data_IF_349308875344
#
_entry.id   IF_349308875344
#
_cell.length_a   1.000
_cell.length_b   1.000
_cell.length_c   1.000
_cell.angle_alpha   90.00
_cell.angle_beta   90.00
_cell.angle_gamma   90.00
#
_symmetry.space_group_name_H-M   'P 1'
#
loop_
_entity.id
_entity.type
_entity.pdbx_description
1 polymer ?
#
# COMPACT_ATOMS: atom_id res chain seq x y z
N UNK A 1 -21.66 17.07 43.67
CA UNK A 1 -20.77 15.99 42.88
C UNK A 1 -20.87 15.31 42.63
N UNK A 2 -22.11 14.27 42.72
CA UNK A 2 -22.62 13.10 42.03
C UNK A 2 -22.50 13.62 40.09
N UNK A 3 -23.19 14.14 39.92
CA UNK A 3 -23.33 14.77 38.64
C UNK A 3 -22.39 15.01 38.03
N UNK A 4 -21.65 15.64 38.07
CA UNK A 4 -20.46 16.42 37.38
C UNK A 4 -19.73 14.69 36.55
N UNK A 5 -19.05 13.76 37.55
CA UNK A 5 -18.79 12.49 37.33
C UNK A 5 -19.19 11.04 35.95
N UNK A 6 -20.54 11.46 36.49
CA UNK A 6 -21.80 10.56 35.19
C UNK A 6 -21.64 11.49 33.62
N UNK A 7 -21.16 12.60 33.50
CA UNK A 7 -20.92 13.85 32.33
C UNK A 7 -19.80 13.37 31.91
N UNK A 8 -18.80 13.71 32.75
CA UNK A 8 -17.28 13.14 32.22
C UNK A 8 -17.50 11.78 31.84
N UNK A 9 -17.97 10.96 32.55
CA UNK A 9 -17.96 9.08 32.27
C UNK A 9 -18.39 9.05 30.72
N UNK A 10 -19.46 9.79 30.23
CA UNK A 10 -20.48 9.92 29.31
C UNK A 10 -19.57 10.26 28.31
N UNK A 11 -18.93 11.86 27.96
CA UNK A 11 -18.00 12.48 27.51
C UNK A 11 -17.05 11.15 27.04
N UNK A 12 -16.25 11.00 27.69
CA UNK A 12 -15.35 9.90 27.71
C UNK A 12 -15.39 8.61 26.61
N UNK A 13 -17.09 8.16 27.54
CA UNK A 13 -17.06 7.25 26.69
C UNK A 13 -17.80 7.13 24.94
N UNK A 14 -18.10 8.41 24.52
CA UNK A 14 -18.58 8.93 23.57
C UNK A 14 -17.15 9.08 22.95
N UNK A 15 -16.19 9.64 23.10
CA UNK A 15 -14.62 10.18 22.45
C UNK A 15 -14.28 8.55 22.22
N UNK A 16 -14.56 7.21 22.79
CA UNK A 16 -13.72 6.18 22.88
C UNK A 16 -14.44 5.81 21.28
N UNK A 17 -15.86 5.59 21.25
CA UNK A 17 -17.11 5.25 20.80
C UNK A 17 -16.70 5.67 19.18
N UNK A 18 -16.50 7.26 19.29
CA UNK A 18 -16.11 8.04 17.44
C UNK A 18 -14.28 7.56 17.52
N UNK A 19 -13.70 7.25 18.37
CA UNK A 19 -12.33 7.14 17.79
C UNK A 19 -12.48 5.50 17.53
N UNK A 20 -13.39 4.45 17.60
CA UNK A 20 -13.47 3.44 17.46
C UNK A 20 -13.87 3.43 16.09
N UNK A 21 -15.35 4.10 15.99
CA UNK A 21 -15.78 4.13 14.30
C UNK A 21 -14.80 4.81 13.72
N UNK A 22 -13.58 5.80 13.89
CA UNK A 22 -12.62 6.51 13.29
C UNK A 22 -11.96 5.39 12.60
N UNK A 23 -11.37 4.84 13.49
CA UNK A 23 -10.31 3.61 13.16
C UNK A 23 -11.24 2.56 12.42
N UNK A 24 -12.43 2.38 12.14
CA UNK A 24 -13.15 1.38 11.51
C UNK A 24 -13.49 1.72 10.08
N UNK A 25 -13.44 3.21 10.22
CA UNK A 25 -14.04 3.91 8.77
C UNK A 25 -12.91 4.56 7.86
N UNK A 26 -11.76 4.01 8.28
CA UNK A 26 -10.28 4.39 7.34
C UNK A 26 -10.40 3.04 6.29
N UNK A 27 -10.71 3.46 5.34
CA UNK A 27 -11.01 3.13 4.02
C UNK A 27 -9.46 2.35 3.97
N UNK A 28 -9.66 0.78 3.66
CA UNK A 28 -8.41 -0.20 3.64
C UNK A 28 -7.52 0.73 2.35
N UNK A 29 -6.55 0.91 2.43
CA UNK A 29 -5.52 1.29 1.19
C UNK A 29 -6.07 -0.03 0.31
N UNK A 30 -6.68 0.46 -0.60
CA UNK A 30 -6.89 -0.63 -2.18
C UNK A 30 -6.53 -1.92 -2.27
N UNK A 31 -6.72 -2.56 -0.85
CA UNK A 31 -6.52 -4.12 -1.45
C UNK A 31 -7.35 -4.61 -2.42
N UNK A 32 -6.88 -4.61 -3.46
CA UNK A 32 -7.32 -5.58 -4.26
C UNK A 32 -7.61 -7.32 -4.43
N UNK A 33 -7.10 -7.98 -3.66
CA UNK A 33 -7.15 -9.17 -2.80
C UNK A 33 -6.04 -10.01 -2.22
N UNK A 34 -6.27 -10.88 -1.96
CA UNK A 34 -5.74 -12.15 -0.51
C UNK A 34 -5.46 -13.23 -1.05
N UNK A 35 -4.34 -13.57 -1.09
CA UNK A 35 -4.30 -15.63 -0.85
C UNK A 35 -3.88 -16.02 0.21
N UNK A 36 -4.91 -17.12 1.10
CA UNK A 36 -4.55 -17.38 1.94
C UNK A 36 -3.41 -18.47 1.66
N UNK A 37 -2.20 -18.66 2.61
CA UNK A 37 -0.83 -19.42 1.96
C UNK A 37 -0.80 -20.53 3.66
N UNK A 38 -0.66 -19.90 4.42
CA UNK A 38 -0.94 -21.16 5.73
C UNK A 38 -2.14 -21.06 6.90
N UNK A 39 -2.72 -21.69 7.44
CA UNK A 39 -3.56 -22.03 8.24
C UNK A 39 -3.20 -21.91 9.48
N UNK A 40 -3.75 -21.22 10.59
CA UNK A 40 -3.46 -21.33 11.66
C UNK A 40 -4.86 -21.02 12.48
N UNK A 41 -4.47 -22.13 13.37
CA UNK A 41 -5.50 -22.36 14.39
C UNK A 41 -6.40 -21.05 15.62
N UNK A 42 -5.35 -20.44 15.77
CA UNK A 42 -4.95 -19.44 16.53
C UNK A 42 -4.28 -18.09 15.68
N UNK A 43 -5.63 -16.76 15.41
CA UNK A 43 -5.26 -16.05 14.52
C UNK A 43 -5.56 -16.05 13.32
N UNK A 44 -5.55 -14.47 12.63
CA UNK A 44 -5.74 -14.90 10.61
C UNK A 44 -4.56 -16.09 10.22
N UNK A 45 -4.89 -15.90 9.23
CA UNK A 45 -3.89 -17.14 8.44
C UNK A 45 -3.21 -16.21 7.68
N UNK A 46 -2.00 -16.50 7.76
CA UNK A 46 -0.53 -16.29 6.39
C UNK A 46 -1.16 -15.83 5.31
N UNK A 47 -0.94 -14.68 4.58
CA UNK A 47 -1.33 -14.41 3.45
C UNK A 47 -0.78 -13.79 2.49
N UNK A 48 -0.61 -13.70 1.06
CA UNK A 48 -0.17 -13.07 0.30
C UNK A 48 -1.14 -11.91 -0.20
N UNK A 49 -1.10 -10.78 -0.08
CA UNK A 49 -1.65 -9.67 -0.24
C UNK A 49 -1.47 -8.90 -1.70
N UNK A 50 -2.52 -8.38 -2.25
CA UNK A 50 -2.54 -7.72 -3.37
C UNK A 50 -2.78 -6.11 -3.40
N UNK A 51 -1.97 -5.40 -3.33
CA UNK A 51 -2.69 -3.72 -3.04
C UNK A 51 -2.50 -2.96 -4.71
N UNK A 52 -3.54 -2.27 -4.81
CA UNK A 52 -3.69 -1.22 -5.94
C UNK A 52 -3.28 0.05 -5.31
N UNK A 53 -2.76 0.88 -6.20
CA UNK A 53 -2.13 2.17 -5.80
C UNK A 53 -2.17 2.94 -7.26
N UNK A 54 -2.20 4.11 -7.28
CA UNK A 54 -1.87 5.39 -8.73
C UNK A 54 -1.08 6.05 -8.33
N UNK A 55 -0.04 6.39 -9.46
CA UNK A 55 0.92 7.53 -9.00
C UNK A 55 0.30 8.64 -9.09
N UNK A 56 0.27 9.89 -7.99
CA UNK A 56 -0.31 10.74 -7.84
C UNK A 56 -0.01 11.88 -8.72
N UNK A 57 1.18 12.11 -9.07
CA UNK A 57 1.57 12.71 -10.81
C UNK A 57 1.27 12.48 -11.92
N UNK A 58 0.99 11.17 -12.03
CA UNK A 58 0.93 10.45 -13.23
C UNK A 58 -0.13 9.49 -13.57
N UNK A 59 -1.31 9.95 -14.05
CA UNK A 59 -2.28 9.81 -14.70
C UNK A 59 -2.19 8.84 -15.97
N UNK A 60 -3.03 7.52 -15.69
CA UNK A 60 -3.19 6.84 -17.03
C UNK A 60 -1.60 5.54 -16.48
N UNK A 61 -1.39 5.58 -15.50
CA UNK A 61 -0.39 4.01 -15.02
C UNK A 61 -1.38 3.84 -13.61
N UNK A 62 -1.48 2.49 -13.54
CA UNK A 62 -1.82 1.59 -12.67
C UNK A 62 -0.45 0.29 -11.92
N UNK A 63 -0.89 0.62 -10.79
CA UNK A 63 0.43 -0.04 -10.12
C UNK A 63 -0.09 -0.90 -9.02
N UNK A 64 0.65 -2.43 -8.75
CA UNK A 64 0.26 -3.82 -8.07
C UNK A 64 1.41 -3.71 -7.02
N UNK A 65 1.41 -3.85 -5.79
CA UNK A 65 2.09 -4.51 -5.31
C UNK A 65 1.65 -5.87 -4.53
N UNK A 66 2.46 -6.76 -4.77
CA UNK A 66 2.16 -8.03 -4.17
C UNK A 66 3.22 -8.25 -2.38
N UNK A 67 2.73 -8.94 -1.55
CA UNK A 67 3.56 -8.94 -0.32
C UNK A 67 3.18 -10.27 0.52
N UNK A 68 3.97 -10.86 1.25
CA UNK A 68 3.27 -11.70 2.26
C UNK A 68 3.27 -11.20 3.52
N UNK A 69 1.98 -11.71 4.14
CA UNK A 69 1.50 -10.67 5.67
C UNK A 69 1.31 -11.95 6.45
N UNK A 70 2.27 -12.50 7.70
CA UNK A 70 2.58 -13.23 8.43
C UNK A 70 1.15 -13.14 9.40
N UNK A 71 0.40 -14.06 9.78
CA UNK A 71 -1.06 -14.07 10.37
C UNK A 71 -0.37 -14.65 11.91
N UNK A 72 -1.48 -15.68 12.22
CA UNK A 72 -1.14 -15.84 13.94
C UNK A 72 -1.26 -15.12 14.81
N UNK A 73 -1.45 -15.22 16.55
CA UNK A 73 -1.12 -14.36 17.32
C UNK A 73 -0.35 -13.18 17.12
N UNK A 74 0.95 -13.07 16.77
CA UNK A 74 2.02 -12.27 16.31
C UNK A 74 1.68 -11.49 15.32
N UNK A 75 1.05 -11.79 14.12
CA UNK A 75 0.41 -10.94 13.10
C UNK A 75 -0.75 -10.38 13.37
N UNK A 76 -1.64 -10.74 14.39
CA UNK A 76 -2.74 -10.04 14.73
C UNK A 76 -2.05 -9.00 15.76
N UNK A 77 -1.14 -9.35 16.50
CA UNK A 77 -0.63 -8.04 17.47
C UNK A 77 0.07 -7.05 17.05
N UNK A 78 0.64 -7.12 15.45
CA UNK A 78 1.32 -6.70 15.15
C UNK A 78 2.73 -6.25 15.05
N UNK A 79 3.02 -7.49 15.90
CA UNK A 79 4.54 -8.22 16.10
C UNK A 79 5.36 -8.91 15.02
N UNK A 80 4.53 -9.22 14.26
CA UNK A 80 5.44 -10.36 13.42
C UNK A 80 6.52 -9.47 12.64
N UNK A 81 7.29 -10.46 12.71
CA UNK A 81 8.31 -9.79 11.56
C UNK A 81 7.85 -10.51 10.00
N UNK A 82 7.02 -10.00 9.51
CA UNK A 82 7.08 -9.57 7.83
C UNK A 82 8.22 -10.26 6.71
N UNK A 83 8.42 -10.59 5.71
CA UNK A 83 9.75 -10.48 5.24
C UNK A 83 9.67 -9.23 4.04
N UNK A 84 10.84 -8.44 3.87
CA UNK A 84 10.97 -7.71 3.31
C UNK A 84 10.57 -7.73 1.86
N UNK A 85 10.10 -8.90 1.16
CA UNK A 85 10.04 -8.92 -0.63
C UNK A 85 8.76 -8.65 -0.68
N UNK A 86 8.52 -7.51 -1.48
CA UNK A 86 7.82 -7.57 -2.31
C UNK A 86 7.85 -7.22 -3.81
N UNK A 87 7.05 -7.74 -4.66
CA UNK A 87 6.75 -7.82 -6.48
C UNK A 87 6.07 -6.21 -6.46
N UNK A 88 6.45 -5.86 -7.57
CA UNK A 88 6.06 -4.74 -8.04
C UNK A 88 5.53 -4.71 -9.41
N UNK A 89 4.26 -4.34 -10.16
CA UNK A 89 3.96 -4.13 -11.17
C UNK A 89 3.36 -3.00 -11.55
N UNK A 90 3.63 -2.38 -12.91
CA UNK A 90 2.75 -1.09 -13.09
C UNK A 90 2.50 -1.13 -14.37
N UNK A 91 1.78 -0.94 -14.97
CA UNK A 91 1.04 -0.74 -16.40
C UNK A 91 0.87 0.91 -16.84
N UNK A 92 0.72 1.09 -18.35
CA UNK A 92 -0.17 2.09 -18.80
C UNK A 92 -1.29 1.42 -18.52
N UNK A 93 -2.87 2.58 -18.59
CA UNK A 93 -3.69 1.69 -18.66
C UNK A 93 -4.87 2.58 -19.19
N UNK A 94 -4.27 4.01 -19.80
CA UNK A 94 -4.86 4.96 -20.44
C UNK A 94 -3.46 6.33 -20.66
N UNK A 95 -3.91 7.38 -21.28
CA UNK A 95 -3.31 8.40 -22.50
C UNK A 95 -2.00 8.77 -20.59
N UNK A 96 -1.12 9.09 -20.58
CA UNK A 96 -0.51 9.39 -19.67
C UNK A 96 -0.07 11.41 -19.77
N UNK A 97 -0.73 11.44 -18.53
CA UNK A 97 -0.43 12.90 -18.25
C UNK A 97 0.42 13.31 -17.02
N UNK A 98 1.24 13.57 -17.44
CA UNK A 98 2.45 14.35 -15.95
C UNK A 98 1.40 15.81 -15.61
N UNK A 99 1.29 15.28 -13.96
CA UNK A 99 1.26 16.53 -13.23
C UNK A 99 2.97 17.61 -12.88
N UNK A 100 3.23 18.53 -13.54
CA UNK A 100 3.98 19.27 -12.94
C UNK A 100 5.55 18.49 -13.21
N UNK A 101 6.59 18.77 -12.68
CA UNK A 101 7.95 18.81 -13.17
C UNK A 101 7.99 17.20 -11.55
N UNK A 102 8.64 15.72 -12.62
CA UNK A 102 8.99 15.05 -12.01
C UNK A 102 9.84 14.94 -11.62
N UNK A 103 10.39 14.46 -10.21
CA UNK A 103 11.59 14.55 -9.49
C UNK A 103 11.97 12.96 -9.25
N UNK A 104 12.82 12.90 -9.60
CA UNK A 104 13.70 11.48 -9.24
C UNK A 104 13.58 10.94 -7.95
N UNK A 105 13.25 9.67 -7.47
CA UNK A 105 13.20 9.22 -6.11
C UNK A 105 11.94 9.95 -5.34
N UNK A 106 10.70 10.44 -6.36
CA UNK A 106 10.07 10.86 -5.59
C UNK A 106 9.09 9.59 -4.98
N UNK A 107 8.43 9.71 -3.99
CA UNK A 107 8.00 9.06 -3.37
C UNK A 107 6.18 8.84 -3.79
N UNK A 108 5.65 7.55 -4.28
CA UNK A 108 4.82 7.77 -5.05
C UNK A 108 3.78 6.41 -3.86
N UNK A 109 3.85 5.85 -3.01
CA UNK A 109 3.62 4.89 -2.68
C UNK A 109 4.45 4.55 -0.43
N UNK A 110 3.73 4.36 0.02
CA UNK A 110 4.27 4.32 1.61
C UNK A 110 3.54 2.98 2.14
N UNK A 111 3.70 2.52 2.73
CA UNK A 111 3.04 1.18 3.62
C UNK A 111 4.02 0.98 4.84
N UNK A 112 3.23 1.32 6.40
CA UNK A 112 4.07 1.46 7.88
C UNK A 112 3.61 -0.32 7.64
N UNK A 113 4.61 -1.35 7.54
CA UNK A 113 4.95 -2.87 7.67
C UNK A 113 4.18 -3.28 9.22
N UNK A 114 4.94 -2.83 10.45
CA UNK A 114 4.74 -3.03 11.56
C UNK A 114 4.86 -1.91 12.76
N UNK A 115 4.54 -1.90 14.15
CA UNK A 115 4.37 -0.96 14.82
C UNK A 115 5.88 -0.89 15.09
N UNK A 116 7.00 -1.50 14.58
CA UNK A 116 8.56 -1.56 15.03
C UNK A 116 9.51 -0.89 13.42
N UNK A 117 8.81 -0.46 13.00
CA UNK A 117 10.01 0.58 11.89
C UNK A 117 10.18 -0.30 10.73
N UNK A 118 9.22 -1.31 9.97
CA UNK A 118 9.37 -1.69 8.66
C UNK A 118 8.69 -0.76 7.66
N UNK A 119 8.77 0.28 7.29
CA UNK A 119 8.18 0.52 5.69
C UNK A 119 8.71 0.22 4.15
N UNK A 120 7.51 -0.60 3.62
CA UNK A 120 7.74 -0.52 2.10
C UNK A 120 7.31 0.78 1.63
N UNK A 121 8.40 1.10 0.60
CA UNK A 121 7.87 2.58 -0.18
C UNK A 121 8.21 2.15 -1.51
N UNK A 122 7.79 3.10 -2.59
CA UNK A 122 7.61 2.94 -3.80
C UNK A 122 8.32 4.41 -4.51
N UNK A 123 8.76 4.25 -4.87
CA UNK A 123 9.32 5.42 -5.83
C UNK A 123 9.40 5.54 -7.25
N UNK A 124 9.62 6.37 -7.80
CA UNK A 124 9.76 6.67 -8.88
C UNK A 124 10.63 7.39 -9.70
N UNK A 125 11.39 7.33 -10.72
CA UNK A 125 12.43 7.37 -11.89
C UNK A 125 11.69 8.14 -13.25
N UNK A 126 12.21 8.76 -13.54
CA UNK A 126 12.06 9.33 -15.33
C UNK A 126 13.31 9.30 -15.86
N UNK A 127 13.11 7.85 -16.42
CA UNK A 127 14.30 7.98 -17.98
C UNK A 127 13.51 8.80 -19.07
N UNK A 128 14.25 9.59 -19.30
CA UNK A 128 14.36 10.64 -20.75
C UNK A 128 14.71 10.23 -21.58
N UNK A 129 15.68 9.57 -21.45
CA UNK A 129 16.46 9.07 -22.47
C UNK A 129 15.33 7.86 -23.39
N UNK A 130 14.78 7.44 -22.19
CA UNK A 130 14.13 5.94 -23.42
C UNK A 130 12.24 6.68 -23.09
N UNK A 131 12.26 7.27 -22.61
CA UNK A 131 10.90 7.93 -22.51
C UNK A 131 10.12 6.66 -21.06
N UNK A 132 10.58 6.64 -20.03
CA UNK A 132 9.87 5.47 -19.37
C UNK A 132 10.09 5.71 -17.86
N UNK A 133 8.63 5.52 -17.63
CA UNK A 133 8.59 5.81 -15.97
C UNK A 133 9.06 4.38 -15.47
N UNK A 134 10.16 4.34 -14.20
CA UNK A 134 10.73 3.28 -13.60
C UNK A 134 10.13 3.67 -12.21
N UNK A 135 9.35 2.54 -11.70
CA UNK A 135 9.20 2.05 -10.02
C UNK A 135 10.30 1.15 -9.58
N UNK A 136 10.28 1.66 -8.45
CA UNK A 136 11.21 1.04 -7.64
C UNK A 136 10.38 0.80 -6.15
N UNK A 137 10.35 -0.66 -5.29
CA UNK A 137 9.17 -0.98 -4.55
C UNK A 137 10.88 -1.56 -3.48
N UNK A 138 10.90 -1.01 -2.40
CA UNK A 138 11.67 -1.53 -1.56
C UNK A 138 11.79 -1.20 0.12
N UNK A 139 12.29 -1.69 1.16
CA UNK A 139 11.85 -1.73 2.38
C UNK A 139 13.38 -0.78 3.24
N UNK A 140 12.88 0.24 3.88
CA UNK A 140 13.62 0.90 4.61
C UNK A 140 14.26 0.42 5.82
N UNK A 141 14.11 -0.99 6.21
CA UNK A 141 15.30 -1.00 7.42
C UNK A 141 15.57 -2.53 6.73
N UNK A 142 17.09 -2.43 6.86
CA UNK A 142 18.34 -3.81 6.80
C UNK A 142 18.27 -3.97 8.06
N UNK A 143 18.43 -5.14 8.53
CA UNK A 143 18.82 -5.62 9.31
C UNK A 143 20.39 -6.43 9.51
N UNK A 144 20.53 -6.93 8.23
CA UNK A 144 21.87 -7.61 7.33
C UNK A 144 21.53 -7.64 6.07
N UNK A 145 22.81 -7.18 5.53
CA UNK A 145 22.60 -7.37 4.31
C UNK A 145 22.30 -5.77 3.45
N UNK A 146 21.89 -6.41 1.92
CA UNK A 146 21.64 -4.85 1.06
C UNK A 146 19.82 -5.20 1.20
N UNK A 147 19.44 -3.98 0.90
CA UNK A 147 17.65 -3.97 1.23
C UNK A 147 16.96 -4.79 -0.17
N UNK A 148 15.98 -5.26 -0.24
CA UNK A 148 15.39 -5.76 -0.60
C UNK A 148 14.52 -4.89 -1.93
N UNK A 149 14.54 -5.50 -3.02
CA UNK A 149 14.01 -4.65 -3.98
C UNK A 149 13.39 -5.29 -5.06
N UNK A 150 12.16 -4.27 -5.63
CA UNK A 150 12.13 -5.08 -7.04
C UNK A 150 11.74 -4.11 -7.98
N UNK A 151 11.75 -4.48 -9.39
CA UNK A 151 11.88 -3.04 -9.97
C UNK A 151 10.45 -3.28 -11.24
N UNK A 152 9.47 -2.48 -11.25
CA UNK A 152 8.60 -2.05 -12.92
C UNK A 152 9.22 -1.01 -13.72
N UNK A 153 9.23 -1.16 -14.83
CA UNK A 153 8.90 -0.43 -15.91
C UNK A 153 7.95 -0.09 -16.82
N UNK A 154 7.32 1.27 -17.10
CA UNK A 154 6.17 1.37 -17.44
C UNK A 154 6.70 2.43 -19.11
N UNK A 155 6.95 1.94 -20.35
CA UNK A 155 6.94 3.02 -21.43
C UNK A 155 6.22 3.80 -21.74
N UNK A 156 6.03 5.20 -21.65
CA UNK A 156 5.31 6.07 -22.32
C UNK A 156 4.46 5.73 -23.97
N UNK A 157 3.62 5.35 -24.06
CA UNK A 157 2.95 5.06 -25.27
C UNK A 157 1.85 5.92 -25.90
N UNK A 158 1.77 6.06 -27.00
CA UNK A 158 0.66 6.71 -27.57
C UNK A 158 -0.45 5.71 -27.41
N UNK A 159 -2.02 5.97 -26.65
CA UNK A 159 -2.82 5.12 -26.36
C UNK A 159 -3.77 4.94 -27.13
N UNK A 160 -4.37 4.54 -28.03
CA UNK A 160 -5.15 4.47 -28.85
C UNK A 160 -6.58 4.95 -28.21
N UNK A 161 -7.41 5.66 -28.51
CA UNK A 161 -8.42 6.20 -27.58
C UNK A 161 -9.54 4.76 -27.79
N UNK A 162 -9.91 5.09 -26.43
CA UNK A 162 -11.15 4.42 -25.63
C UNK A 162 -11.56 3.19 -26.36
N UNK A 163 -10.94 2.21 -26.18
CA UNK A 163 -11.81 0.69 -26.38
C UNK A 163 -11.77 0.06 -25.05
N UNK A 164 -13.36 0.75 -23.97
CA UNK A 164 -13.47 0.09 -23.00
C UNK A 164 -14.84 -0.68 -23.52
N UNK A 165 -14.82 -1.14 -24.41
CA UNK A 165 -16.07 -2.19 -24.69
C UNK A 165 -15.62 -4.27 -23.65
N UNK A 166 -16.65 -3.88 -23.11
CA UNK A 166 -16.68 -5.51 -22.62
C UNK A 166 -15.71 -6.28 -21.17
N UNK A 167 -15.47 -5.61 -20.14
CA UNK A 167 -14.88 -5.22 -18.73
C UNK A 167 -15.59 -5.56 -17.86
N UNK A 168 -16.53 -6.72 -17.58
CA UNK A 168 -17.55 -7.61 -16.59
C UNK A 168 -16.92 -6.38 -14.98
N UNK A 169 -17.90 -5.74 -14.20
CA UNK A 169 -18.22 -5.28 -12.94
C UNK A 169 -17.67 -6.46 -11.88
#
# INVERSE_FOLDING_TARGET
>A
MRRAGVILGAGMLLLLLLFGVWIYSRPERGETGSVSTRFHLLGPNDKIVVDGFDDPRVEGVACHISRAQTGGLKGGLGVAEDTSDASIACRQIGPIKIDGELKDGERVFDERRSLLFKTLQVVRFYDQQRKVLVYVAYSNRVIEGSPKNSISSVPIMNWPGNQTSGIPR
#
